data_IF_404942476034
#
_entry.id   IF_404942476034
#
_cell.length_a   1.000
_cell.length_b   1.000
_cell.length_c   1.000
_cell.angle_alpha   90.00
_cell.angle_beta   90.00
_cell.angle_gamma   90.00
#
_symmetry.space_group_name_H-M   'P 1'
#
loop_
_entity.id
_entity.type
_entity.pdbx_description
1 polymer ?
#
# COMPACT_ATOMS: atom_id res chain seq x y z
N UNK A 1 12.90 -4.25 16.46
CA UNK A 1 11.36 -3.81 16.14
C UNK A 1 11.38 -4.87 14.51
N UNK A 2 10.55 -5.71 14.74
CA UNK A 2 9.64 -6.74 13.22
C UNK A 2 9.37 -5.55 12.09
N UNK A 3 9.87 -5.93 11.14
CA UNK A 3 9.80 -5.19 9.84
C UNK A 3 8.81 -6.24 9.01
N UNK A 4 7.92 -5.78 8.14
CA UNK A 4 7.65 -6.74 7.20
C UNK A 4 7.24 -5.29 5.73
N UNK A 5 7.62 -5.72 4.67
CA UNK A 5 7.80 -5.02 2.82
C UNK A 5 6.36 -5.51 2.62
N UNK A 6 5.57 -4.39 2.68
CA UNK A 6 4.00 -4.43 1.72
C UNK A 6 4.57 -4.50 -0.19
N UNK A 7 3.80 -4.85 -0.74
CA UNK A 7 3.45 -4.10 -2.14
C UNK A 7 2.10 -3.15 -2.51
N UNK A 8 1.98 -2.01 -2.45
CA UNK A 8 0.94 -1.52 -2.25
C UNK A 8 0.95 -0.71 -3.40
N UNK A 9 -0.58 -0.79 -3.92
CA UNK A 9 -0.73 0.55 -5.40
C UNK A 9 -1.16 1.93 -4.66
N UNK A 10 -0.93 2.58 -5.18
CA UNK A 10 -0.94 4.28 -5.08
C UNK A 10 -1.40 4.73 -6.26
N UNK A 11 -2.51 5.71 -6.20
CA UNK A 11 -2.93 6.16 -7.43
C UNK A 11 -2.22 7.66 -6.89
N UNK A 12 -2.15 8.23 -7.47
CA UNK A 12 -1.28 9.26 -8.05
C UNK A 12 -1.59 10.36 -9.10
N UNK A 13 -2.09 11.96 -8.43
CA UNK A 13 -2.01 12.86 -9.66
C UNK A 13 -0.66 13.25 -10.62
N UNK A 14 -0.22 14.16 -11.13
CA UNK A 14 1.08 14.31 -12.13
C UNK A 14 1.63 14.90 -11.11
N UNK A 15 1.83 15.93 -10.39
CA UNK A 15 2.20 17.12 -9.11
C UNK A 15 2.82 15.49 -7.99
N UNK A 16 2.10 14.57 -7.64
CA UNK A 16 2.61 13.54 -6.86
C UNK A 16 3.32 12.61 -7.32
N UNK A 17 3.03 12.17 -8.48
CA UNK A 17 4.21 11.20 -8.88
C UNK A 17 5.46 11.89 -9.41
N UNK A 18 5.45 13.30 -9.68
CA UNK A 18 6.71 14.00 -9.95
C UNK A 18 7.43 14.02 -9.01
N UNK A 19 6.62 14.21 -7.53
CA UNK A 19 7.23 14.31 -6.45
C UNK A 19 8.22 12.89 -5.30
N UNK A 20 7.34 12.40 -6.01
CA UNK A 20 7.46 10.77 -5.65
C UNK A 20 8.70 10.08 -6.24
N UNK A 21 8.73 10.50 -7.52
CA UNK A 21 9.70 10.39 -8.67
C UNK A 21 11.37 10.54 -8.05
N UNK A 22 11.53 11.99 -7.63
CA UNK A 22 12.39 12.83 -7.49
C UNK A 22 12.97 12.04 -6.11
N UNK A 23 12.31 11.08 -5.15
CA UNK A 23 12.69 10.97 -4.01
C UNK A 23 12.94 9.04 -4.38
N UNK A 24 12.15 8.73 -5.48
CA UNK A 24 12.98 7.06 -5.50
C UNK A 24 13.03 7.16 -6.65
N UNK A 25 14.73 7.89 -7.43
CA UNK A 25 15.16 8.07 -9.12
C UNK A 25 15.69 6.34 -9.49
N UNK A 26 15.59 5.46 -7.98
CA UNK A 26 16.26 3.97 -8.68
C UNK A 26 14.78 3.32 -8.84
N UNK A 27 13.59 3.37 -8.50
CA UNK A 27 11.80 3.02 -8.88
C UNK A 27 11.53 3.78 -10.17
N UNK A 28 12.35 5.02 -10.89
CA UNK A 28 11.69 5.63 -11.55
C UNK A 28 12.85 5.52 -12.95
N UNK A 29 13.72 5.60 -12.58
CA UNK A 29 15.19 5.61 -14.00
C UNK A 29 14.58 4.54 -15.19
N UNK A 30 14.54 5.26 -16.30
CA UNK A 30 14.04 4.25 -17.78
C UNK A 30 12.75 3.77 -17.43
N UNK A 31 11.81 3.98 -16.35
CA UNK A 31 10.28 3.90 -16.72
C UNK A 31 9.58 4.30 -16.97
N UNK A 32 8.05 4.07 -17.36
CA UNK A 32 7.13 4.85 -18.46
C UNK A 32 5.96 4.32 -17.27
N UNK A 33 5.32 5.63 -16.58
CA UNK A 33 3.76 5.32 -15.67
C UNK A 33 3.00 6.30 -16.97
N UNK A 34 2.28 5.17 -17.38
CA UNK A 34 0.54 5.64 -17.46
C UNK A 34 -0.86 5.25 -17.11
N UNK A 35 -1.39 6.85 -17.82
CA UNK A 35 -2.93 6.86 -17.00
C UNK A 35 -3.56 5.59 -16.74
N UNK A 36 -4.34 5.55 -15.81
CA UNK A 36 -5.37 4.07 -16.31
C UNK A 36 -6.20 4.35 -17.18
N UNK A 37 -6.88 5.62 -17.92
CA UNK A 37 -7.65 5.88 -18.94
C UNK A 37 -6.66 5.90 -19.89
N UNK A 38 -7.51 4.80 -20.84
CA UNK A 38 -7.08 5.11 -22.03
C UNK A 38 -5.48 4.58 -23.07
N UNK A 39 -5.43 3.30 -23.89
CA UNK A 39 -4.70 3.04 -24.87
C UNK A 39 -3.00 3.30 -24.88
N UNK A 40 -2.78 3.21 -23.49
CA UNK A 40 -1.13 3.26 -23.29
C UNK A 40 -0.31 4.72 -24.14
N UNK A 41 -1.58 5.35 -24.52
CA UNK A 41 -0.75 6.83 -25.65
C UNK A 41 0.00 7.65 -24.53
N UNK A 42 -0.88 7.77 -23.29
CA UNK A 42 -0.54 9.15 -22.12
C UNK A 42 0.22 7.99 -21.23
N UNK A 43 1.43 9.18 -20.93
CA UNK A 43 2.31 8.28 -19.94
C UNK A 43 3.37 9.50 -19.34
N UNK A 44 4.15 9.20 -18.51
CA UNK A 44 5.24 10.02 -18.21
C UNK A 44 6.51 8.93 -18.48
N UNK A 45 7.54 9.43 -18.77
CA UNK A 45 8.72 8.91 -19.10
C UNK A 45 9.35 9.28 -18.08
N UNK A 46 10.48 8.95 -17.46
CA UNK A 46 11.79 9.20 -16.30
C UNK A 46 12.85 8.70 -16.96
N UNK A 47 14.14 9.57 -17.42
CA UNK A 47 15.20 9.39 -18.14
C UNK A 47 16.07 8.40 -17.43
N UNK A 48 17.07 7.82 -18.20
CA UNK A 48 18.12 7.00 -17.76
C UNK A 48 19.34 7.99 -17.24
N UNK A 49 19.36 8.86 -17.38
CA UNK A 49 20.23 9.63 -16.82
C UNK A 49 20.29 9.92 -14.87
N UNK A 50 19.29 9.96 -14.62
CA UNK A 50 19.37 10.16 -13.43
C UNK A 50 17.95 10.10 -12.43
N UNK A 51 16.92 9.53 -13.47
CA UNK A 51 15.19 9.08 -12.81
C UNK A 51 14.83 10.37 -12.39
N UNK A 52 15.13 11.82 -12.28
CA UNK A 52 14.73 12.88 -12.36
C UNK A 52 14.46 13.78 -13.47
N UNK A 53 14.69 14.11 -14.99
CA UNK A 53 13.92 14.04 -15.56
C UNK A 53 13.18 13.33 -16.11
N UNK A 54 12.10 14.32 -16.55
CA UNK A 54 10.60 13.45 -17.24
C UNK A 54 10.17 14.15 -18.35
N UNK A 55 9.60 13.42 -18.98
CA UNK A 55 8.20 14.45 -20.34
C UNK A 55 7.06 13.56 -20.33
N UNK A 56 5.77 14.18 -20.73
CA UNK A 56 5.02 13.60 -21.29
C UNK A 56 4.88 13.09 -22.59
N UNK A 57 3.99 12.18 -23.03
CA UNK A 57 3.92 11.69 -23.98
C UNK A 57 2.88 12.36 -25.08
N UNK A 58 1.55 13.34 -24.12
CA UNK A 58 1.00 13.99 -24.62
C UNK A 58 0.53 14.62 -23.58
N UNK A 59 -0.61 16.11 -23.78
CA UNK A 59 -1.50 16.44 -22.49
C UNK A 59 -1.87 15.86 -21.43
N UNK A 60 -1.29 15.95 -20.26
CA UNK A 60 -1.75 15.34 -19.30
C UNK A 60 -3.03 16.55 -18.38
N UNK A 61 -3.90 16.28 -18.06
CA UNK A 61 -4.77 17.03 -17.43
C UNK A 61 -4.97 16.90 -15.95
N UNK A 62 -5.42 17.43 -15.01
CA UNK A 62 -5.34 17.57 -13.30
C UNK A 62 -6.30 16.19 -12.98
N UNK A 63 -6.91 15.61 -14.03
CA UNK A 63 -8.04 14.53 -13.36
C UNK A 63 -7.55 13.24 -14.10
N UNK A 64 -6.12 13.29 -14.87
CA UNK A 64 -5.09 12.19 -15.71
C UNK A 64 -4.40 11.82 -14.12
N UNK A 65 -4.40 10.14 -13.83
CA UNK A 65 -4.11 9.95 -12.76
C UNK A 65 -2.83 8.08 -12.67
N UNK A 66 -2.25 8.11 -12.27
CA UNK A 66 -1.49 6.97 -12.19
C UNK A 66 -1.12 5.95 -11.54
N UNK A 67 -1.66 4.97 -11.19
CA UNK A 67 -0.68 4.08 -10.42
C UNK A 67 0.37 3.44 -10.32
N UNK A 68 1.14 3.33 -9.05
CA UNK A 68 2.42 3.27 -9.18
C UNK A 68 2.38 2.22 -8.03
N UNK A 69 2.94 1.20 -7.80
CA UNK A 69 3.42 0.16 -6.94
C UNK A 69 4.64 0.10 -6.37
N UNK A 70 4.42 1.09 -4.57
CA UNK A 70 5.67 1.02 -4.03
C UNK A 70 5.75 0.21 -3.16
N UNK A 71 6.77 -0.25 -2.48
CA UNK A 71 6.94 -0.99 -1.06
C UNK A 71 7.42 -0.45 0.19
N UNK A 72 5.93 -0.71 1.15
CA UNK A 72 6.29 0.10 2.07
C UNK A 72 6.47 -0.42 3.26
N UNK A 73 7.64 -0.20 4.06
CA UNK A 73 8.32 -1.03 5.32
C UNK A 73 7.02 -0.79 6.87
N UNK A 74 6.12 -1.92 7.23
CA UNK A 74 5.17 -1.88 8.04
C UNK A 74 5.67 -2.48 9.32
N UNK A 75 5.74 -2.10 10.36
CA UNK A 75 5.72 -2.85 11.62
C UNK A 75 4.31 -3.23 12.43
N UNK A 76 4.53 -3.76 13.74
CA UNK A 76 3.00 -3.63 14.49
C UNK A 76 2.60 -2.26 14.80
N UNK A 77 3.24 -1.41 15.10
CA UNK A 77 3.08 -0.01 15.12
C UNK A 77 2.37 0.88 14.39
N UNK A 78 2.64 0.28 12.96
CA UNK A 78 1.86 0.75 11.85
C UNK A 78 0.61 1.73 12.07
N UNK A 79 0.36 2.64 11.35
CA UNK A 79 -1.37 3.19 11.68
C UNK A 79 -1.93 2.36 10.57
N UNK A 80 -3.01 2.20 9.83
CA UNK A 80 -3.92 1.61 8.97
C UNK A 80 -5.07 2.25 8.90
N UNK A 81 -5.18 2.78 7.59
CA UNK A 81 -6.90 3.49 7.70
C UNK A 81 -8.07 3.00 7.84
N UNK A 82 -7.45 1.46 7.27
CA UNK A 82 -8.51 0.17 7.49
C UNK A 82 -7.82 -1.25 7.84
N UNK A 83 -7.97 -1.58 9.41
CA UNK A 83 -7.05 -2.64 9.45
C UNK A 83 -8.10 -3.87 10.22
N UNK A 84 -8.53 -5.40 9.30
CA UNK A 84 -9.29 -6.28 9.24
C UNK A 84 -8.32 -7.08 10.70
N UNK A 85 -9.01 -7.45 11.34
CA UNK A 85 -8.50 -8.59 12.48
C UNK A 85 -10.04 -9.51 12.68
N UNK A 86 -8.68 -10.80 12.97
CA UNK A 86 -9.50 -12.03 12.95
C UNK A 86 -9.52 -12.53 14.45
N UNK A 87 -10.40 -12.89 14.98
CA UNK A 87 -10.92 -13.52 16.24
C UNK A 87 -11.34 -14.47 16.95
N UNK A 88 -10.96 -15.86 17.52
CA UNK A 88 -11.56 -17.34 17.66
C UNK A 88 -12.46 -16.62 19.08
N UNK A 89 -13.94 -16.89 18.58
CA UNK A 89 -14.94 -16.47 19.42
C UNK A 89 -15.34 -17.58 20.41
N UNK A 90 -15.37 -19.27 19.61
CA UNK A 90 -15.07 -20.57 20.21
C UNK A 90 -14.43 -21.68 19.28
N UNK A 91 -13.50 -22.65 19.61
CA UNK A 91 -12.88 -23.26 18.83
C UNK A 91 -13.05 -23.57 17.27
N UNK A 92 -12.53 -23.14 16.57
CA UNK A 92 -12.89 -23.39 15.38
C UNK A 92 -13.83 -22.37 14.43
N UNK A 93 -14.25 -21.64 15.20
CA UNK A 93 -14.95 -20.22 14.80
C UNK A 93 -14.31 -18.86 15.09
N UNK A 94 -14.28 -18.19 13.54
CA UNK A 94 -13.85 -17.57 13.17
C UNK A 94 -14.69 -16.01 12.93
N UNK A 95 -14.67 -14.91 13.77
CA UNK A 95 -15.31 -14.05 13.66
C UNK A 95 -14.03 -12.90 12.81
N UNK A 96 -14.33 -11.90 11.56
CA UNK A 96 -13.78 -10.84 11.43
C UNK A 96 -14.07 -9.28 11.91
N UNK A 97 -13.62 -8.63 12.04
CA UNK A 97 -14.11 -7.34 12.21
C UNK A 97 -13.07 -6.41 11.59
N UNK A 98 -13.74 -5.23 11.12
CA UNK A 98 -12.40 -4.12 10.76
C UNK A 98 -12.59 -2.80 11.37
N UNK A 99 -11.11 -2.30 11.96
CA UNK A 99 -11.31 -1.24 12.53
C UNK A 99 -10.81 -0.28 11.70
N UNK A 100 -10.49 1.22 12.39
CA UNK A 100 -9.71 2.21 11.06
C UNK A 100 -9.15 3.40 11.77
N UNK A 101 -8.19 3.84 11.46
CA UNK A 101 -6.76 4.43 11.56
C UNK A 101 -6.14 3.74 13.10
N UNK A 102 -6.17 2.24 12.70
CA UNK A 102 -5.18 1.63 14.11
C UNK A 102 -3.77 1.28 14.13
N UNK A 103 -3.27 0.52 14.53
CA UNK A 103 -1.92 -0.70 14.39
C UNK A 103 -2.20 -1.73 14.76
N UNK A 104 -1.41 -2.59 14.52
CA UNK A 104 -1.72 -4.32 15.40
C UNK A 104 -1.66 -3.82 17.05
N UNK A 105 -0.39 -3.10 17.36
CA UNK A 105 0.12 -3.23 18.66
C UNK A 105 -1.13 -2.38 19.47
N UNK A 106 -1.97 -1.34 19.13
CA UNK A 106 -2.70 -0.47 19.62
C UNK A 106 -4.33 -1.67 19.61
N UNK A 107 -4.31 -2.45 18.57
CA UNK A 107 -5.68 -3.63 18.45
C UNK A 107 -5.65 -4.67 19.87
N UNK A 108 -4.32 -4.81 19.58
CA UNK A 108 -3.54 -6.19 20.89
C UNK A 108 -3.64 -5.34 22.23
N UNK A 109 -3.38 -4.63 22.51
CA UNK A 109 -3.58 -3.65 23.45
C UNK A 109 -5.03 -3.46 24.03
N UNK A 110 -6.02 -3.74 23.53
CA UNK A 110 -7.34 -3.46 23.36
C UNK A 110 -7.70 -4.72 24.45
N UNK A 111 -8.80 -4.10 25.64
CA UNK A 111 -9.49 -5.05 26.92
C UNK A 111 -10.05 -5.56 25.94
N UNK A 112 -9.90 -6.77 25.02
CA UNK A 112 -10.88 -7.82 24.40
C UNK A 112 -10.89 -9.03 25.17
N UNK A 113 -12.47 -9.59 25.36
CA UNK A 113 -12.70 -10.81 25.41
C UNK A 113 -12.18 -11.81 24.83
N UNK A 114 -11.54 -11.72 23.30
CA UNK A 114 -11.03 -13.09 22.80
C UNK A 114 -9.71 -12.82 21.73
N UNK A 115 -8.94 -13.76 21.69
CA UNK A 115 -7.81 -13.53 21.49
C UNK A 115 -7.59 -13.77 19.64
N UNK A 116 -7.14 -12.02 19.74
CA UNK A 116 -7.07 -12.07 17.60
C UNK A 116 -5.88 -13.51 17.26
N UNK A 117 -6.07 -13.41 15.97
CA UNK A 117 -5.33 -14.84 15.44
C UNK A 117 -4.73 -13.87 14.66
N UNK A 118 -4.73 -13.48 13.73
CA UNK A 118 -4.56 -12.85 12.60
C UNK A 118 -5.13 -11.51 11.98
N UNK A 119 -4.21 -10.38 11.39
CA UNK A 119 -4.33 -9.17 10.95
C UNK A 119 -4.07 -9.19 9.86
N UNK A 120 -5.09 -8.43 8.72
CA UNK A 120 -5.20 -8.58 7.60
C UNK A 120 -5.48 -6.93 6.67
N UNK A 121 -4.67 -6.40 5.58
CA UNK A 121 -5.01 -5.05 5.02
C UNK A 121 -5.83 -5.51 4.13
N UNK A 122 -7.10 -4.91 3.19
CA UNK A 122 -7.74 -4.60 2.47
C UNK A 122 -6.31 -3.96 1.10
N UNK A 123 -6.39 -4.37 -0.23
CA UNK A 123 -5.44 -3.73 -0.95
C UNK A 123 -6.50 -3.36 -2.10
N UNK A 124 -6.18 -2.72 -3.25
CA UNK A 124 -7.11 -1.55 -3.82
C UNK A 124 -8.38 -2.35 -4.87
N UNK A 125 -7.68 -3.77 -5.34
CA UNK A 125 -8.57 -4.93 -5.93
C UNK A 125 -9.32 -5.29 -5.27
N UNK A 126 -9.52 -5.26 -3.56
CA UNK A 126 -10.76 -5.59 -2.89
C UNK A 126 -10.31 -7.19 -2.63
N UNK A 127 -8.88 -7.51 -2.67
CA UNK A 127 -8.20 -8.58 -1.76
C UNK A 127 -7.48 -8.45 -0.40
N UNK A 128 -7.46 -9.20 0.12
CA UNK A 128 -7.09 -9.18 1.82
C UNK A 128 -5.37 -9.63 1.26
N UNK A 129 -3.98 -8.57 2.14
CA UNK A 129 -2.76 -9.77 2.62
C UNK A 129 -2.65 -10.14 4.08
N UNK A 130 -2.50 -11.20 4.40
CA UNK A 130 -2.36 -11.51 5.82
C UNK A 130 -1.12 -10.87 6.13
N UNK A 131 -0.99 -10.12 6.76
CA UNK A 131 0.44 -9.25 7.61
C UNK A 131 0.71 -9.52 9.37
N UNK A 132 -0.01 -10.20 9.84
CA UNK A 132 0.29 -10.91 11.39
C UNK A 132 -0.23 -11.88 11.70
N UNK A 133 -0.11 -12.67 11.96
CA UNK A 133 -0.21 -13.98 12.58
C UNK A 133 0.26 -14.71 13.88
N UNK A 134 -0.38 -14.82 14.79
CA UNK A 134 -0.19 -15.66 16.37
C UNK A 134 1.48 -15.30 16.63
N UNK A 135 1.32 -13.79 17.17
CA UNK A 135 2.50 -13.66 17.75
C UNK A 135 3.98 -12.75 16.45
N UNK A 136 3.26 -13.02 15.39
CA UNK A 136 4.71 -12.53 14.61
C UNK A 136 3.55 -11.88 13.08
N UNK A 137 4.86 -11.09 12.72
CA UNK A 137 4.44 -10.12 11.41
C UNK A 137 4.85 -11.55 10.53
N UNK A 138 3.92 -11.31 8.99
CA UNK A 138 4.34 -12.35 8.21
C UNK A 138 5.69 -11.77 7.61
N UNK A 139 6.66 -12.37 6.83
CA UNK A 139 7.89 -12.35 6.11
C UNK A 139 7.25 -12.63 4.09
#
# INVERSE_FOLDING_TARGET
>A
METMKIKVKKEMNLPELIQWAWKNPELTTGKRFCTENKDNEKFIYFSWEDGRKCFTSYFITPEDTFVVEVEEEITEDTVFDRLFEVYEISEGEYNPTSNRNTSINESLNDDRCFPIKAFYILNDDLTMTLIWKDGELIK
#
